data_IF_790757255200
#
_entry.id   IF_790757255200
#
_cell.length_a   1.000
_cell.length_b   1.000
_cell.length_c   1.000
_cell.angle_alpha   90.00
_cell.angle_beta   90.00
_cell.angle_gamma   90.00
#
_symmetry.space_group_name_H-M   'P 1'
#
loop_
_entity.id
_entity.type
_entity.pdbx_description
1 polymer ?
#
# COMPACT_ATOMS: atom_id res chain seq x y z
N UNK A 1 -7.76 10.30 34.73
CA UNK A 1 -7.39 11.75 33.90
C UNK A 1 -8.88 12.55 33.57
N UNK A 2 -9.63 12.37 33.44
CA UNK A 2 -10.72 13.50 32.97
C UNK A 2 -11.66 14.48 34.05
N UNK A 3 -11.38 13.53 35.33
CA UNK A 3 -11.51 14.41 36.45
C UNK A 3 -10.22 15.00 37.23
N UNK A 4 -9.35 14.89 36.54
CA UNK A 4 -8.20 15.25 37.76
C UNK A 4 -7.11 16.38 36.63
N UNK A 5 -7.84 16.87 35.45
CA UNK A 5 -7.35 18.36 34.97
C UNK A 5 -8.14 18.51 33.94
N UNK A 6 -8.35 20.05 34.28
CA UNK A 6 -9.35 20.58 33.20
C UNK A 6 -8.97 21.45 31.76
N UNK A 7 -7.39 20.94 31.37
CA UNK A 7 -6.46 21.32 30.06
C UNK A 7 -6.95 20.43 29.05
N UNK A 8 -7.41 20.80 28.40
CA UNK A 8 -7.72 19.90 26.79
C UNK A 8 -6.71 19.59 25.99
N UNK A 9 -5.68 19.66 26.28
CA UNK A 9 -4.67 18.82 25.62
C UNK A 9 -4.35 17.91 25.70
N UNK A 10 -4.00 17.86 27.26
CA UNK A 10 -3.94 17.04 28.02
C UNK A 10 -4.61 15.61 27.72
N UNK A 11 -5.99 16.30 27.77
CA UNK A 11 -7.20 15.10 27.42
C UNK A 11 -7.50 14.70 26.04
N UNK A 12 -6.82 15.19 24.98
CA UNK A 12 -6.78 15.26 23.97
C UNK A 12 -5.32 14.33 23.52
N UNK A 13 -4.33 14.43 23.85
CA UNK A 13 -3.45 13.82 23.91
C UNK A 13 -3.46 12.44 24.96
N UNK A 14 -3.77 12.75 26.11
CA UNK A 14 -4.59 11.02 26.96
C UNK A 14 -5.17 10.31 25.91
N UNK A 15 -6.73 10.62 25.33
CA UNK A 15 -7.31 9.91 24.22
C UNK A 15 -6.65 9.40 23.11
N UNK A 16 -5.69 10.28 22.63
CA UNK A 16 -4.86 9.23 21.96
C UNK A 16 -3.82 8.55 21.95
N UNK A 17 -3.40 8.87 23.09
CA UNK A 17 -2.50 7.56 24.10
C UNK A 17 -3.24 6.33 24.18
N UNK A 18 -4.46 6.66 24.43
CA UNK A 18 -5.49 4.90 24.88
C UNK A 18 -5.38 4.68 23.36
N UNK A 19 -6.01 4.90 22.70
CA UNK A 19 -6.79 4.60 21.28
C UNK A 19 -5.55 3.70 20.72
N UNK A 20 -4.44 4.33 20.79
CA UNK A 20 -2.82 3.66 20.70
C UNK A 20 -2.81 2.66 21.32
N UNK A 21 -3.11 2.84 22.06
CA UNK A 21 -2.72 1.27 23.48
C UNK A 21 -3.66 -0.02 23.08
N UNK A 22 -4.92 0.62 22.95
CA UNK A 22 -5.87 0.02 22.39
C UNK A 22 -5.34 -0.93 21.32
N UNK A 23 -5.74 -0.76 20.26
CA UNK A 23 -4.84 -1.16 18.70
C UNK A 23 -3.35 -1.91 19.39
N UNK A 24 -2.38 -1.61 19.66
CA UNK A 24 -1.35 -2.41 20.50
C UNK A 24 -1.98 -3.66 21.22
N UNK A 25 -2.80 -3.72 22.26
CA UNK A 25 -3.13 -4.39 22.96
C UNK A 25 -4.20 -5.65 22.40
N UNK A 26 -5.07 -5.37 21.70
CA UNK A 26 -5.44 -5.76 20.05
C UNK A 26 -4.63 -6.57 19.54
N UNK A 27 -3.45 -6.34 19.23
CA UNK A 27 -2.69 -7.18 18.04
C UNK A 27 -1.64 -8.12 19.41
N UNK A 28 -1.20 -7.66 20.33
CA UNK A 28 -0.69 -8.56 20.97
C UNK A 28 -1.64 -9.91 21.51
N UNK A 29 -2.99 -9.15 21.95
CA UNK A 29 -3.76 -10.53 22.37
C UNK A 29 -3.75 -11.53 21.10
N UNK A 30 -3.90 -10.98 20.23
CA UNK A 30 -4.31 -11.69 18.63
C UNK A 30 -3.17 -12.72 18.74
N UNK A 31 -1.53 -12.38 18.54
CA UNK A 31 -0.50 -12.58 18.08
C UNK A 31 -0.59 -13.57 19.48
N UNK A 32 -0.32 -13.30 20.53
CA UNK A 32 -0.37 -13.99 21.59
C UNK A 32 -1.55 -15.68 21.21
N UNK A 33 -2.84 -15.49 20.99
CA UNK A 33 -3.37 -16.78 20.78
C UNK A 33 -2.99 -17.61 19.64
N UNK A 34 -2.16 -16.71 18.62
CA UNK A 34 -1.92 -17.54 17.15
C UNK A 34 -0.86 -18.19 17.63
N UNK A 35 0.27 -18.00 18.89
CA UNK A 35 1.48 -18.43 19.25
C UNK A 35 0.85 -19.98 19.91
N UNK A 36 -0.10 -19.36 21.16
CA UNK A 36 -0.76 -20.25 22.11
C UNK A 36 -1.13 -21.79 20.81
N UNK A 37 -1.95 -21.34 19.57
CA UNK A 37 -2.45 -22.38 18.83
C UNK A 37 -1.40 -22.91 18.04
N UNK A 38 -0.38 -22.44 17.74
CA UNK A 38 0.54 -23.22 17.17
C UNK A 38 1.66 -24.22 18.43
N UNK A 39 1.65 -23.34 19.16
CA UNK A 39 2.54 -24.67 20.79
C UNK A 39 1.48 -25.61 20.77
N UNK A 40 -0.10 -25.46 20.74
CA UNK A 40 -1.18 -26.94 20.68
C UNK A 40 -0.53 -27.47 19.96
N UNK A 41 -0.81 -27.23 18.35
CA UNK A 41 -0.55 -27.87 17.21
C UNK A 41 1.16 -28.92 16.95
N UNK A 42 1.70 -28.17 17.78
CA UNK A 42 3.26 -28.55 17.15
C UNK A 42 3.20 -29.49 18.69
N UNK A 43 2.74 -29.54 19.51
CA UNK A 43 2.36 -30.68 20.97
C UNK A 43 1.50 -32.42 20.38
N UNK A 44 0.42 -31.71 19.40
CA UNK A 44 -0.07 -32.95 18.93
C UNK A 44 0.34 -33.81 17.94
N UNK A 45 1.44 -33.24 17.32
CA UNK A 45 2.52 -33.74 16.25
C UNK A 45 3.68 -34.73 16.84
N UNK A 46 3.99 -34.50 17.89
CA UNK A 46 5.58 -34.75 18.46
C UNK A 46 4.43 -36.36 19.27
N UNK A 47 3.77 -36.66 19.63
CA UNK A 47 2.81 -38.35 20.24
C UNK A 47 2.48 -38.78 18.80
N UNK A 48 2.93 -38.90 17.88
CA UNK A 48 2.43 -40.20 16.84
C UNK A 48 4.20 -40.99 16.31
N UNK A 49 4.84 -40.72 17.10
CA UNK A 49 5.55 -41.75 17.24
C UNK A 49 4.92 -43.57 17.14
N UNK A 50 4.60 -43.80 15.68
CA UNK A 50 3.98 -44.93 15.55
C UNK A 50 4.62 -46.01 16.45
N UNK A 51 3.74 -47.19 16.23
CA UNK A 51 4.53 -48.49 17.01
C UNK A 51 5.38 -49.35 16.93
N UNK A 52 6.14 -49.94 17.53
CA UNK A 52 6.94 -51.35 17.46
C UNK A 52 6.66 -52.29 16.12
N UNK A 53 8.08 -52.46 15.15
CA UNK A 53 7.54 -53.42 14.53
C UNK A 53 8.48 -54.35 14.44
N UNK A 54 9.14 -55.70 15.29
CA UNK A 54 9.70 -56.71 15.29
C UNK A 54 8.96 -57.91 15.17
N UNK A 55 8.96 -58.84 14.46
CA UNK A 55 9.94 -59.18 13.65
C UNK A 55 9.19 -60.43 12.61
N UNK A 56 9.29 -60.81 11.66
CA UNK A 56 9.22 -61.90 10.81
C UNK A 56 8.06 -61.79 9.89
N UNK A 57 8.78 -62.03 8.64
CA UNK A 57 8.49 -62.21 7.32
C UNK A 57 9.33 -62.38 5.99
N UNK A 58 9.63 -63.86 5.54
CA UNK A 58 10.34 -63.87 4.23
C UNK A 58 9.72 -63.55 2.65
N UNK A 59 10.36 -63.41 2.05
CA UNK A 59 9.65 -62.97 0.26
C UNK A 59 10.70 -64.49 0.05
N UNK A 60 9.86 -65.04 -0.96
CA UNK A 60 10.76 -66.44 -1.77
C UNK A 60 11.81 -65.51 -2.94
N UNK A 61 12.38 -66.40 -3.19
CA UNK A 61 13.39 -66.03 -4.14
C UNK A 61 13.11 -66.88 -5.36
N UNK A 62 13.85 -66.25 -6.39
CA UNK A 62 13.77 -67.16 -7.86
C UNK A 62 13.19 -66.29 -9.23
N UNK A 63 13.67 -65.67 -9.97
CA UNK A 63 13.60 -66.15 -11.50
C UNK A 63 14.65 -65.19 -12.33
N UNK A 64 16.20 -65.59 -12.86
CA UNK A 64 17.03 -64.89 -13.31
C UNK A 64 16.93 -65.61 -14.85
N UNK A 65 16.49 -65.47 -16.10
CA UNK A 65 17.14 -65.30 -17.03
C UNK A 65 17.49 -64.27 -18.18
N UNK A 66 19.04 -64.03 -18.48
CA UNK A 66 18.85 -62.70 -19.15
C UNK A 66 19.24 -63.19 -20.67
N UNK A 67 19.21 -62.63 -21.70
CA UNK A 67 19.62 -62.12 -22.75
C UNK A 67 20.04 -61.18 -23.70
N UNK A 68 21.03 -61.06 -24.44
CA UNK A 68 22.26 -59.82 -24.73
C UNK A 68 21.66 -59.58 -25.94
N UNK A 69 21.65 -57.85 -25.96
CA UNK A 69 21.52 -57.10 -27.11
C UNK A 69 21.95 -55.94 -27.60
N UNK A 70 22.72 -55.58 -27.59
CA UNK A 70 23.48 -53.96 -27.70
C UNK A 70 23.06 -52.98 -28.60
N UNK A 71 23.82 -51.75 -28.14
CA UNK A 71 23.50 -50.40 -29.38
C UNK A 71 22.53 -49.24 -29.26
N UNK A 72 22.19 -49.07 -28.37
CA UNK A 72 22.74 -47.02 -28.81
C UNK A 72 22.53 -46.15 -27.56
N UNK A 73 23.34 -45.41 -27.50
CA UNK A 73 23.53 -44.24 -26.52
C UNK A 73 23.42 -42.76 -26.84
N UNK A 74 23.64 -41.38 -25.73
CA UNK A 74 23.03 -41.77 -24.56
C UNK A 74 22.14 -40.30 -24.16
N UNK A 75 22.62 -39.62 -23.10
CA UNK A 75 21.86 -38.50 -21.84
C UNK A 75 20.51 -38.31 -22.05
N UNK A 76 20.11 -38.68 -20.86
CA UNK A 76 20.26 -38.18 -19.99
C UNK A 76 19.98 -36.53 -19.69
N UNK A 77 18.97 -35.76 -18.84
CA UNK A 77 18.99 -34.96 -17.65
C UNK A 77 17.11 -35.07 -17.30
N UNK A 78 17.38 -35.54 -16.36
CA UNK A 78 16.01 -34.78 -15.53
C UNK A 78 16.04 -33.18 -15.23
N UNK A 79 14.56 -33.00 -14.91
CA UNK A 79 14.30 -31.78 -14.08
C UNK A 79 13.03 -31.72 -13.70
N UNK A 80 13.04 -32.22 -12.59
CA UNK A 80 11.54 -32.53 -11.34
C UNK A 80 11.06 -31.04 -11.70
N UNK A 81 10.00 -30.56 -11.65
CA UNK A 81 8.75 -29.68 -11.40
C UNK A 81 7.59 -30.09 -10.63
N UNK A 82 7.18 -29.38 -9.53
CA UNK A 82 6.34 -29.68 -8.76
C UNK A 82 5.04 -30.04 -9.36
N UNK A 83 4.55 -31.04 -8.86
CA UNK A 83 2.61 -31.12 -9.70
C UNK A 83 2.40 -29.85 -8.29
N UNK A 84 1.55 -29.03 -8.86
CA UNK A 84 0.35 -28.22 -7.93
C UNK A 84 -0.58 -29.15 -7.69
N UNK A 85 -0.55 -29.10 -6.35
CA UNK A 85 -2.46 -29.62 -5.60
C UNK A 85 -3.31 -28.97 -5.76
N UNK A 86 -3.75 -29.14 -7.06
CA UNK A 86 -5.41 -29.40 -7.09
C UNK A 86 -6.38 -29.88 -8.07
N UNK A 87 -6.96 -31.22 -7.43
CA UNK A 87 -7.38 -32.33 -8.03
C UNK A 87 -8.69 -32.52 -7.45
N UNK A 88 -9.55 -31.67 -7.26
CA UNK A 88 -11.12 -31.85 -6.46
C UNK A 88 -11.29 -33.78 -6.60
N UNK A 89 -11.37 -34.53 -5.03
CA UNK A 89 -12.04 -34.90 -5.57
C UNK A 89 -13.56 -34.88 -4.53
N UNK A 90 -14.71 -34.93 -5.48
CA UNK A 90 -16.13 -34.38 -4.68
C UNK A 90 -16.14 -36.12 -4.00
N UNK A 91 -16.68 -35.55 -2.90
CA UNK A 91 -17.07 -37.30 -1.98
C UNK A 91 -17.59 -37.30 -0.29
N UNK A 92 -18.68 -36.84 -0.88
CA UNK A 92 -19.33 -36.53 0.64
C UNK A 92 -19.07 -36.89 2.07
N UNK A 93 -18.48 -36.03 2.97
CA UNK A 93 -18.35 -36.43 4.08
C UNK A 93 -18.82 -34.91 4.85
N UNK A 94 -19.92 -35.52 5.78
CA UNK A 94 -20.21 -33.97 6.83
C UNK A 94 -19.27 -33.93 7.96
N UNK A 95 -18.56 -33.05 7.65
CA UNK A 95 -17.52 -32.26 9.34
C UNK A 95 -17.79 -30.80 9.11
N UNK A 96 -18.39 -30.23 10.16
CA UNK A 96 -18.70 -28.81 10.93
C UNK A 96 -17.23 -28.33 10.96
N UNK A 97 -16.82 -27.73 9.53
CA UNK A 97 -15.76 -27.13 9.53
C UNK A 97 -16.25 -25.88 9.75
N UNK A 98 -15.70 -25.02 11.35
CA UNK A 98 -15.49 -23.95 11.64
C UNK A 98 -14.98 -22.98 10.58
N UNK A 99 -15.73 -21.93 10.03
CA UNK A 99 -15.17 -20.80 9.07
C UNK A 99 -13.64 -20.19 9.41
N UNK A 100 -12.72 -21.07 9.20
CA UNK A 100 -11.24 -20.46 9.27
C UNK A 100 -11.38 -19.01 9.21
N UNK A 101 -10.42 -18.36 9.24
CA UNK A 101 -10.42 -16.56 8.97
C UNK A 101 -9.82 -16.87 7.51
N UNK A 102 -10.74 -16.69 6.69
CA UNK A 102 -9.94 -15.91 5.24
C UNK A 102 -8.81 -14.92 5.55
N UNK A 103 -7.68 -15.67 5.73
CA UNK A 103 -6.37 -14.80 5.56
C UNK A 103 -6.49 -13.74 4.54
N UNK A 104 -6.42 -12.24 5.04
CA UNK A 104 -6.65 -11.38 3.82
C UNK A 104 -5.41 -10.90 3.09
N UNK A 105 -5.35 -11.20 2.21
CA UNK A 105 -4.08 -10.75 1.38
C UNK A 105 -4.16 -9.16 1.06
N UNK A 106 -3.46 -8.55 2.09
CA UNK A 106 -3.39 -7.06 1.90
C UNK A 106 -1.98 -6.61 0.91
N UNK A 107 -3.13 -5.54 0.07
CA UNK A 107 -1.56 -5.14 -0.95
C UNK A 107 -0.84 -3.66 0.24
N UNK A 108 0.16 -3.88 -1.25
CA UNK A 108 0.75 -2.84 -0.28
C UNK A 108 0.42 -1.02 0.08
N UNK A 109 -0.69 -1.07 -0.56
CA UNK A 109 -1.12 0.25 -0.60
C UNK A 109 -1.93 0.24 0.66
N UNK A 110 -2.52 -0.69 1.13
CA UNK A 110 -3.60 -1.26 2.22
C UNK A 110 -2.25 -1.59 3.49
N UNK A 111 -1.67 -1.99 3.50
CA UNK A 111 -0.55 -1.84 4.81
C UNK A 111 0.10 -0.43 5.10
N UNK A 112 -0.10 0.52 4.23
CA UNK A 112 0.15 1.91 4.68
C UNK A 112 -1.64 2.32 5.26
N UNK A 113 -2.49 2.03 5.63
CA UNK A 113 -3.86 2.73 5.76
C UNK A 113 -4.06 2.85 7.25
N UNK A 114 -4.38 3.51 7.71
CA UNK A 114 -4.83 3.79 8.86
C UNK A 114 -5.72 2.68 9.56
N UNK A 115 -6.65 2.62 8.82
CA UNK A 115 -7.99 1.73 9.20
C UNK A 115 -7.58 0.23 8.91
N UNK A 116 -6.16 -0.54 8.42
CA UNK A 116 -5.54 -1.64 8.04
C UNK A 116 -5.52 -1.56 9.42
N UNK A 117 -6.10 -3.18 10.44
CA UNK A 117 -5.41 -3.47 11.47
C UNK A 117 -4.05 -4.14 11.63
N UNK A 118 -3.35 -3.79 12.92
CA UNK A 118 -1.93 -4.06 13.23
C UNK A 118 -1.95 -5.49 12.88
N UNK A 119 -0.54 -5.90 12.17
CA UNK A 119 -0.89 -7.38 11.90
C UNK A 119 0.79 -7.36 11.61
N UNK A 120 1.76 -8.23 11.51
CA UNK A 120 3.37 -8.27 11.63
C UNK A 120 3.76 -7.99 10.47
N UNK A 121 3.08 -8.33 9.20
CA UNK A 121 3.14 -7.26 7.87
C UNK A 121 3.28 -6.24 8.12
N UNK A 122 2.17 -5.54 8.51
CA UNK A 122 2.26 -4.06 8.54
C UNK A 122 3.02 -3.80 9.16
N UNK A 123 3.43 -3.83 10.77
CA UNK A 123 4.65 -3.57 11.49
C UNK A 123 5.60 -3.44 10.75
N UNK A 124 6.22 -4.85 9.87
CA UNK A 124 7.74 -5.22 9.50
C UNK A 124 7.59 -4.15 8.36
N UNK A 125 7.24 -3.94 7.29
CA UNK A 125 6.83 -3.03 6.67
C UNK A 125 6.96 -1.43 6.83
N UNK A 126 5.95 -1.18 7.72
CA UNK A 126 6.31 -0.04 8.39
C UNK A 126 7.61 0.50 9.03
N UNK A 127 8.14 -0.36 9.51
CA UNK A 127 9.64 -0.32 9.91
C UNK A 127 10.63 -0.16 9.27
N UNK A 128 10.62 -0.70 8.09
CA UNK A 128 11.54 -0.38 6.99
C UNK A 128 10.92 0.94 6.55
N UNK A 129 10.14 1.25 6.00
CA UNK A 129 9.77 2.49 5.59
C UNK A 129 9.97 3.79 5.96
N UNK A 130 9.64 3.27 7.74
CA UNK A 130 10.47 4.56 8.99
C UNK A 130 11.59 4.57 8.64
N UNK A 131 12.20 3.28 8.76
CA UNK A 131 13.89 3.55 8.59
C UNK A 131 14.96 4.39 7.35
N UNK A 132 13.93 3.81 6.28
CA UNK A 132 14.66 4.26 4.72
C UNK A 132 14.20 6.06 4.77
N UNK A 133 12.67 6.27 5.13
CA UNK A 133 12.69 7.72 5.24
C UNK A 133 13.26 8.65 6.30
N UNK A 134 13.59 8.07 7.19
CA UNK A 134 14.31 8.74 8.46
C UNK A 134 15.64 8.56 8.10
N UNK A 135 16.53 8.15 7.39
CA UNK A 135 18.18 8.27 6.25
C UNK A 135 17.79 8.98 5.52
N UNK A 136 17.04 9.16 4.72
CA UNK A 136 16.69 10.02 4.00
C UNK A 136 16.30 11.95 4.27
N UNK A 137 15.88 11.95 5.01
CA UNK A 137 15.45 13.05 5.88
C UNK A 137 16.89 13.44 6.48
N UNK A 138 17.41 12.12 7.52
CA UNK A 138 19.11 13.29 7.95
C UNK A 138 19.56 13.50 6.92
N UNK A 139 19.79 12.92 6.13
CA UNK A 139 20.64 13.49 4.41
C UNK A 139 19.69 14.47 3.90
N UNK A 140 18.89 14.71 3.82
CA UNK A 140 18.34 16.01 3.19
C UNK A 140 18.74 16.93 4.25
N UNK A 141 18.80 16.99 5.63
CA UNK A 141 19.28 18.03 6.82
C UNK A 141 20.64 18.52 6.62
N UNK A 142 21.38 17.36 6.46
CA UNK A 142 22.98 17.06 6.32
C UNK A 142 22.92 18.22 5.12
N UNK A 143 22.51 18.20 4.01
CA UNK A 143 22.64 18.90 2.66
C UNK A 143 21.98 20.07 3.04
N UNK A 144 20.85 20.22 3.90
CA UNK A 144 20.51 21.73 4.09
C UNK A 144 21.80 22.27 5.50
N UNK A 145 22.07 21.93 6.16
CA UNK A 145 23.36 22.75 7.11
C UNK A 145 25.00 22.70 6.58
N UNK A 146 25.05 22.05 5.16
CA UNK A 146 26.09 22.28 4.36
C UNK A 146 25.77 23.51 3.62
N UNK A 147 24.34 23.82 2.94
CA UNK A 147 24.42 25.32 2.38
C UNK A 147 24.21 26.21 3.12
N UNK A 148 23.47 26.15 4.21
CA UNK A 148 23.37 27.01 5.20
C UNK A 148 24.99 27.59 5.42
N UNK A 149 26.15 26.88 5.59
CA UNK A 149 27.16 27.41 5.94
C UNK A 149 28.21 27.66 4.25
N UNK A 150 27.31 27.77 3.83
CA UNK A 150 27.79 28.10 2.47
C UNK A 150 27.18 29.73 1.72
N UNK A 151 25.99 30.11 2.32
CA UNK A 151 25.77 31.31 2.32
C UNK A 151 26.10 32.26 3.52
N UNK A 152 26.48 31.68 4.23
CA UNK A 152 27.17 32.47 5.71
C UNK A 152 28.71 32.82 5.03
N UNK A 153 29.06 31.69 4.60
CA UNK A 153 30.58 32.92 3.58
C UNK A 153 30.60 33.50 2.68
N UNK A 154 29.58 33.33 1.38
CA UNK A 154 29.61 33.51 0.37
C UNK A 154 29.01 34.81 -0.50
N UNK A 155 27.95 35.81 0.47
CA UNK A 155 27.16 36.66 0.25
C UNK A 155 27.12 38.11 0.32
N UNK A 156 26.71 38.96 -0.27
CA UNK A 156 26.05 40.45 -0.25
C UNK A 156 25.36 40.37 1.12
N UNK A 157 25.74 41.37 1.88
CA UNK A 157 24.72 41.52 2.76
C UNK A 157 23.69 41.02 3.06
N UNK A 158 22.65 41.74 2.06
CA UNK A 158 20.91 41.63 1.49
C UNK A 158 20.51 40.15 1.09
N UNK A 159 21.59 39.31 0.25
CA UNK A 159 21.24 38.65 -0.05
C UNK A 159 20.77 37.08 0.93
N UNK A 160 22.56 37.22 1.72
CA UNK A 160 22.46 35.98 3.21
C UNK A 160 21.53 36.39 3.98
N UNK A 161 21.08 37.30 4.13
CA UNK A 161 20.22 37.12 5.31
C UNK A 161 18.92 36.75 4.92
N UNK A 162 18.64 36.38 3.78
CA UNK A 162 17.22 36.08 3.06
C UNK A 162 17.28 34.30 2.55
N UNK A 163 18.56 34.51 2.04
CA UNK A 163 18.82 32.68 1.79
C UNK A 163 18.79 32.35 3.23
N UNK A 164 19.52 32.90 4.34
CA UNK A 164 19.84 31.98 5.68
C UNK A 164 18.09 31.92 6.40
N UNK A 165 17.05 32.68 5.98
CA UNK A 165 16.14 32.43 7.01
C UNK A 165 15.44 31.53 6.43
N UNK A 166 15.69 30.86 5.04
CA UNK A 166 15.02 30.26 4.08
C UNK A 166 15.59 28.96 4.56
N UNK A 167 16.71 29.26 4.75
CA UNK A 167 17.59 27.56 5.24
C UNK A 167 17.36 27.17 6.40
N UNK A 168 16.89 28.28 7.48
CA UNK A 168 16.85 28.06 8.76
C UNK A 168 15.54 27.62 8.81
N UNK A 169 14.32 27.41 7.89
CA UNK A 169 13.16 27.29 8.09
C UNK A 169 13.14 26.07 7.04
N UNK A 170 13.88 25.97 6.01
CA UNK A 170 14.26 24.24 6.10
C UNK A 170 14.45 23.50 7.14
N UNK A 171 15.84 23.93 7.89
CA UNK A 171 16.07 23.07 8.89
C UNK A 171 15.57 22.85 10.02
N UNK A 172 14.68 24.01 10.24
CA UNK A 172 13.18 23.89 11.61
C UNK A 172 12.30 22.63 11.00
N UNK A 173 12.21 22.95 9.91
CA UNK A 173 11.07 21.69 9.63
C UNK A 173 11.47 20.42 9.17
N UNK A 174 12.83 20.36 8.95
CA UNK A 174 13.75 18.65 9.14
C UNK A 174 13.62 18.16 10.08
N UNK A 175 14.04 19.24 10.93
CA UNK A 175 14.54 18.59 12.32
C UNK A 175 13.04 18.22 13.27
N UNK A 176 11.96 19.05 12.72
CA UNK A 176 10.89 17.88 13.24
C UNK A 176 9.99 17.15 12.69
N UNK A 177 10.38 16.98 11.51
CA UNK A 177 10.52 15.65 10.96
C UNK A 177 10.99 14.43 11.17
N UNK A 178 12.42 14.93 11.47
CA UNK A 178 12.57 13.99 12.12
C UNK A 178 12.76 13.54 13.36
N UNK A 179 12.37 14.43 14.25
CA UNK A 179 11.44 13.65 15.77
C UNK A 179 9.95 12.94 15.19
N UNK A 180 9.33 13.51 14.33
CA UNK A 180 8.02 12.64 13.80
C UNK A 180 8.13 11.04 13.76
N UNK A 181 9.45 11.05 12.54
CA UNK A 181 9.85 9.41 12.03
C UNK A 181 10.46 8.85 13.54
N UNK A 182 11.02 9.18 13.98
CA UNK A 182 12.02 8.62 14.80
C UNK A 182 10.93 8.24 16.17
N UNK A 183 9.52 9.10 16.03
CA UNK A 183 8.36 8.41 17.31
C UNK A 183 7.78 7.55 16.93
N UNK A 184 7.74 7.61 15.42
CA UNK A 184 6.17 6.57 14.67
C UNK A 184 7.64 5.13 14.77
N UNK A 185 8.91 5.31 14.47
CA UNK A 185 9.59 4.53 14.31
C UNK A 185 9.79 3.43 15.44
N UNK A 186 10.09 4.69 16.84
CA UNK A 186 10.03 3.76 18.11
C UNK A 186 8.86 3.15 18.26
N UNK A 187 7.32 3.70 18.08
CA UNK A 187 6.19 2.95 18.18
C UNK A 187 6.39 1.49 17.53
N UNK A 188 6.63 1.76 15.96
CA UNK A 188 6.34 0.28 15.58
C UNK A 188 7.70 -0.93 16.00
N UNK A 189 8.67 -0.36 16.31
CA UNK A 189 9.76 -1.14 16.85
C UNK A 189 9.25 -1.95 18.29
N UNK A 190 8.24 -1.19 19.10
CA UNK A 190 7.53 -1.63 20.28
C UNK A 190 6.80 -2.57 20.28
N UNK A 191 6.40 -2.96 19.11
CA UNK A 191 5.35 -3.64 18.44
C UNK A 191 5.64 -4.45 17.66
N UNK A 192 6.71 -4.57 17.31
CA UNK A 192 7.68 -6.07 16.32
C UNK A 192 8.12 -7.21 17.74
N UNK A 193 7.43 -8.07 17.30
CA UNK A 193 7.41 -9.51 18.04
C UNK A 193 8.17 -10.11 17.12
N UNK A 194 9.99 -10.24 17.16
CA UNK A 194 10.51 -11.35 16.99
C UNK A 194 9.33 -12.84 16.60
N UNK A 195 9.21 -13.24 15.83
CA UNK A 195 8.42 -14.53 15.66
C UNK A 195 9.88 -15.79 15.31
N UNK A 196 9.71 -16.54 15.61
CA UNK A 196 10.81 -17.94 15.65
C UNK A 196 11.45 -17.81 14.45
N UNK A 197 12.66 -18.62 14.32
CA UNK A 197 13.79 -18.17 13.83
C UNK A 197 13.64 -18.76 11.89
N UNK A 198 12.15 -18.89 11.39
CA UNK A 198 11.71 -19.16 10.56
C UNK A 198 11.74 -18.52 9.13
N UNK A 199 11.75 -17.01 9.82
CA UNK A 199 11.07 -15.79 8.75
C UNK A 199 12.31 -14.67 8.87
N UNK A 200 12.95 -15.20 8.09
CA UNK A 200 14.77 -14.84 7.71
C UNK A 200 14.33 -14.31 6.09
N UNK A 201 12.67 -14.24 5.52
CA UNK A 201 12.80 -13.33 4.38
C UNK A 201 12.74 -12.63 4.36
N UNK A 202 13.88 -11.56 4.61
CA UNK A 202 14.21 -10.37 4.53
C UNK A 202 13.94 -9.63 3.24
N UNK A 203 12.95 -8.30 3.78
CA UNK A 203 12.34 -7.77 2.25
C UNK A 203 12.65 -6.50 2.24
N UNK A 204 14.19 -6.59 2.59
CA UNK A 204 15.38 -5.22 2.17
C UNK A 204 15.33 -4.97 0.62
N UNK A 205 14.99 -6.00 -0.14
CA UNK A 205 14.41 -5.80 -1.45
C UNK A 205 13.49 -5.05 -1.81
N UNK A 206 12.46 -4.77 -1.33
CA UNK A 206 10.78 -4.08 -1.97
C UNK A 206 10.99 -3.21 -2.05
N UNK A 207 11.18 -1.74 -1.03
CA UNK A 207 11.28 -0.74 -0.93
C UNK A 207 12.03 -0.03 -2.02
N UNK A 208 13.49 -0.60 -2.07
CA UNK A 208 14.44 -0.58 -3.16
C UNK A 208 14.00 -0.58 -4.93
N UNK A 209 13.54 -1.90 -4.81
CA UNK A 209 12.58 -1.98 -5.93
C UNK A 209 11.15 -1.32 -6.57
N UNK A 210 10.63 -0.64 -5.42
CA UNK A 210 9.46 0.12 -5.61
C UNK A 210 9.96 1.70 -6.20
N UNK A 211 11.03 1.32 -5.79
CA UNK A 211 11.44 2.96 -5.92
C UNK A 211 12.41 3.01 -7.58
N UNK A 212 12.58 1.65 -8.14
CA UNK A 212 12.94 1.34 -9.07
C UNK A 212 11.95 1.25 -10.12
N UNK A 213 10.56 1.54 -10.07
CA UNK A 213 9.84 0.92 -11.08
C UNK A 213 9.47 2.12 -11.53
N UNK A 214 8.55 2.13 -12.80
CA UNK A 214 8.83 3.50 -14.14
C UNK A 214 8.17 4.16 -13.04
N UNK A 215 8.36 5.84 -13.07
CA UNK A 215 7.38 7.09 -12.75
C UNK A 215 6.40 7.61 -13.17
N UNK A 216 5.30 7.77 -12.81
CA UNK A 216 3.95 7.97 -12.81
C UNK A 216 3.98 9.06 -13.50
N UNK A 217 3.27 9.34 -14.54
CA UNK A 217 2.49 10.70 -15.61
C UNK A 217 1.15 10.73 -15.58
N UNK A 218 0.34 12.01 -15.31
CA UNK A 218 -0.70 12.05 -15.36
C UNK A 218 -1.73 13.37 -14.43
N UNK A 219 -2.54 12.93 -13.78
CA UNK A 219 -3.80 13.65 -13.14
C UNK A 219 -3.97 13.28 -12.06
N UNK A 220 -3.63 13.26 -10.77
CA UNK A 220 -3.69 13.43 -9.41
C UNK A 220 -5.03 14.01 -9.26
N UNK A 221 -6.09 13.31 -8.91
CA UNK A 221 -7.18 13.81 -8.03
C UNK A 221 -6.96 13.10 -6.53
N UNK A 222 -7.13 14.04 -6.08
CA UNK A 222 -6.97 13.75 -4.45
C UNK A 222 -7.45 14.75 -3.34
N UNK A 223 -8.79 14.40 -2.18
CA UNK A 223 -9.43 14.31 -1.83
C UNK A 223 -8.64 14.61 0.25
N UNK A 224 -8.92 15.99 0.29
CA UNK A 224 -8.23 15.84 1.83
C UNK A 224 -9.42 16.83 2.75
N UNK A 225 -10.35 15.16 3.21
CA UNK A 225 -11.50 15.62 4.20
C UNK A 225 -11.09 16.31 5.24
N UNK A 226 -10.28 15.56 6.14
CA UNK A 226 -9.76 15.97 7.75
C UNK A 226 -8.81 14.67 8.18
N UNK A 227 -8.58 15.10 9.57
CA UNK A 227 -7.74 14.31 10.19
C UNK A 227 -7.86 13.69 11.25
N UNK A 228 -7.58 12.98 12.37
CA UNK A 228 -7.92 12.63 13.91
C UNK A 228 -6.90 12.26 14.38
N UNK A 229 -6.96 12.16 15.67
CA UNK A 229 -6.10 11.50 16.68
C UNK A 229 -4.42 12.19 16.01
N UNK A 230 -4.81 13.97 16.45
CA UNK A 230 -3.67 14.77 15.69
C UNK A 230 -3.30 15.42 17.21
N UNK A 231 -1.34 14.99 17.57
CA UNK A 231 -0.94 15.51 19.04
C UNK A 231 -0.31 17.19 18.25
N UNK A 232 -1.34 17.93 18.59
CA UNK A 232 -1.14 19.25 18.16
C UNK A 232 0.20 19.99 18.59
N UNK A 233 0.74 21.18 18.08
CA UNK A 233 2.13 21.96 18.59
C UNK A 233 2.03 22.52 19.83
N UNK A 234 2.58 22.28 21.24
CA UNK A 234 2.24 22.62 22.08
C UNK A 234 1.76 24.81 22.27
N UNK A 235 1.14 25.05 22.60
CA UNK A 235 0.74 26.71 22.79
C UNK A 235 1.71 27.29 23.16
N UNK A 236 3.19 28.01 22.35
CA UNK A 236 3.56 28.88 23.12
C UNK A 236 2.73 30.07 24.18
N UNK A 237 2.93 29.84 25.54
CA UNK A 237 2.42 30.76 26.58
C UNK A 237 2.73 32.68 26.43
N UNK A 238 2.30 32.60 25.47
CA UNK A 238 2.33 34.20 25.02
C UNK A 238 1.09 35.07 25.46
N UNK A 239 1.45 36.03 26.93
CA UNK A 239 0.97 36.64 28.08
C UNK A 239 0.09 37.95 27.26
N UNK A 240 -1.42 37.19 26.58
CA UNK A 240 -2.75 37.81 26.91
C UNK A 240 -4.00 36.79 26.11
N UNK A 241 -3.84 35.87 25.33
CA UNK A 241 -4.76 35.30 24.89
C UNK A 241 -5.09 33.81 25.86
N UNK A 242 -6.51 33.51 26.38
CA UNK A 242 -6.78 32.53 26.66
C UNK A 242 -7.35 31.75 25.67
N UNK A 243 -7.42 32.05 24.31
CA UNK A 243 -7.89 30.86 23.32
C UNK A 243 -6.95 31.10 22.16
N UNK A 244 -5.63 30.84 22.70
CA UNK A 244 -4.45 30.34 21.49
C UNK A 244 -5.63 29.40 20.69
N UNK A 245 -5.75 29.12 19.50
CA UNK A 245 -5.82 28.32 18.67
C UNK A 245 -4.84 28.11 17.52
N UNK A 246 -4.64 26.85 17.03
CA UNK A 246 -3.88 26.45 15.98
C UNK A 246 -4.45 26.59 15.06
N UNK A 247 -4.04 26.94 13.96
CA UNK A 247 -4.76 27.21 12.81
C UNK A 247 -3.85 26.16 11.71
N UNK A 248 -4.33 25.14 11.57
CA UNK A 248 -4.23 23.77 10.97
C UNK A 248 -3.95 23.86 9.44
N UNK A 249 -2.56 23.89 8.61
CA UNK A 249 -2.83 22.88 6.76
C UNK A 249 -2.40 22.05 6.10
N UNK A 250 -2.55 21.32 5.66
CA UNK A 250 -1.58 20.28 4.85
C UNK A 250 -1.28 21.06 3.48
N UNK A 251 0.12 20.22 2.99
CA UNK A 251 0.94 20.69 2.27
C UNK A 251 0.93 19.51 1.18
N UNK A 252 0.21 19.42 0.29
CA UNK A 252 0.91 18.20 -0.72
C UNK A 252 1.97 18.02 -1.92
N UNK A 253 2.96 17.30 -1.57
CA UNK A 253 4.02 17.75 -2.07
C UNK A 253 4.30 16.43 -3.04
N UNK A 254 5.06 16.57 -4.17
CA UNK A 254 4.99 15.04 -5.10
C UNK A 254 6.73 15.91 -5.38
N UNK A 255 7.45 14.52 -5.55
CA UNK A 255 8.87 14.50 -5.40
C UNK A 255 9.68 15.61 -4.54
N UNK A 256 8.90 15.69 -3.54
CA UNK A 256 9.66 16.92 -2.39
C UNK A 256 9.28 18.33 -3.03
N UNK A 257 8.67 18.62 -4.21
CA UNK A 257 8.07 19.53 -4.12
C UNK A 257 6.52 19.97 -4.10
N UNK A 258 6.14 21.03 -3.62
CA UNK A 258 4.82 21.59 -2.54
C UNK A 258 4.41 21.94 -4.32
N UNK A 259 3.48 20.86 -4.24
CA UNK A 259 2.13 21.46 -5.42
C UNK A 259 0.58 22.10 -4.85
N UNK A 260 0.44 21.71 -3.97
CA UNK A 260 -1.00 21.85 -3.55
C UNK A 260 -0.85 22.18 -2.15
N UNK A 261 -1.69 23.37 -1.60
CA UNK A 261 -1.86 23.06 0.08
C UNK A 261 -3.29 23.83 0.24
N UNK A 262 -3.77 23.59 1.58
CA UNK A 262 -5.23 23.46 2.07
C UNK A 262 -5.61 25.01 2.51
N UNK A 263 -6.24 25.35 2.48
CA UNK A 263 -6.80 26.35 3.62
C UNK A 263 -6.60 26.26 4.70
N UNK A 264 -6.03 27.29 6.05
CA UNK A 264 -6.12 26.90 7.37
C UNK A 264 -7.77 26.36 8.08
N UNK A 265 -7.54 25.59 8.75
CA UNK A 265 -8.42 25.03 9.68
C UNK A 265 -7.97 24.86 10.91
N UNK A 266 -9.34 25.26 11.80
CA UNK A 266 -9.41 25.19 12.89
C UNK A 266 -9.80 24.12 13.75
N UNK A 267 -10.96 22.89 13.28
CA UNK A 267 -11.23 21.76 13.62
C UNK A 267 -10.65 20.63 12.69
N UNK A 268 -9.63 20.57 11.98
CA UNK A 268 -8.89 19.35 11.60
C UNK A 268 -9.77 19.09 10.37
N UNK A 269 -10.52 19.75 9.81
CA UNK A 269 -11.67 19.87 8.52
C UNK A 269 -11.25 20.45 7.52
N UNK A 270 -10.47 20.29 5.97
CA UNK A 270 -10.34 20.92 5.50
C UNK A 270 -11.63 20.63 4.06
N UNK A 271 -12.06 19.54 3.33
CA UNK A 271 -13.07 18.93 2.54
C UNK A 271 -12.87 19.61 1.36
N UNK A 272 -11.32 20.03 1.26
CA UNK A 272 -10.97 20.50 -0.12
C UNK A 272 -10.33 19.60 -1.48
N UNK A 273 -10.34 19.86 -2.49
CA UNK A 273 -10.63 18.65 -3.51
C UNK A 273 -9.10 19.32 -4.51
N UNK A 274 -8.28 18.40 -4.57
CA UNK A 274 -7.03 19.09 -5.52
C UNK A 274 -6.55 18.23 -6.95
N UNK A 275 -6.93 18.72 -8.05
CA UNK A 275 -6.09 18.46 -9.06
C UNK A 275 -4.90 18.79 -9.51
N UNK A 276 -4.03 17.91 -9.11
CA UNK A 276 -2.46 18.29 -9.25
C UNK A 276 -1.42 17.40 -10.81
N UNK A 277 -1.30 18.12 -11.43
CA UNK A 277 -0.67 17.44 -12.69
C UNK A 277 0.58 16.88 -12.41
N UNK A 278 0.89 15.83 -12.43
CA UNK A 278 2.17 14.72 -12.18
C UNK A 278 2.76 14.79 -13.51
N UNK A 279 3.95 14.78 -13.73
CA UNK A 279 5.15 14.02 -14.74
C UNK A 279 6.66 13.83 -14.18
N UNK A 280 6.44 12.35 -14.31
CA UNK A 280 7.82 11.42 -14.16
C UNK A 280 7.93 11.60 -12.32
N UNK A 281 6.71 11.12 -11.42
CA UNK A 281 6.59 11.12 -10.10
C UNK A 281 6.77 9.26 -9.57
N UNK A 282 7.26 9.02 -8.49
CA UNK A 282 7.24 8.32 -7.68
C UNK A 282 6.22 8.20 -6.03
N UNK A 283 6.33 9.48 -5.75
CA UNK A 283 6.19 9.12 -4.71
C UNK A 283 5.15 10.68 -4.52
N UNK A 284 4.18 10.71 -3.56
CA UNK A 284 3.28 11.95 -2.85
C UNK A 284 3.61 12.11 -1.21
N UNK A 285 3.78 13.19 -1.07
CA UNK A 285 4.10 13.56 0.36
C UNK A 285 3.13 13.81 0.49
N UNK A 286 2.22 14.05 1.78
CA UNK A 286 1.05 14.90 2.41
C UNK A 286 1.60 15.31 3.81
N UNK A 287 2.23 16.42 4.15
CA UNK A 287 2.47 17.24 5.45
C UNK A 287 1.41 17.92 6.07
N UNK A 288 1.35 17.65 7.18
CA UNK A 288 0.06 18.29 8.12
C UNK A 288 1.08 19.18 9.00
N UNK A 289 0.52 20.61 9.11
CA UNK A 289 1.40 21.72 9.76
C UNK A 289 0.23 22.75 10.88
N UNK A 290 1.42 22.79 11.56
CA UNK A 290 0.42 23.99 12.87
C UNK A 290 1.15 25.45 12.79
N UNK A 291 0.08 25.93 12.81
CA UNK A 291 0.39 27.89 12.41
C UNK A 291 0.53 27.90 13.60
N UNK A 292 1.59 28.11 14.41
CA UNK A 292 1.62 29.27 15.86
C UNK A 292 1.59 30.14 15.63
N UNK A 293 0.18 30.76 16.76
CA UNK A 293 0.31 32.16 16.91
C UNK A 293 1.77 33.01 17.44
N UNK A 294 2.23 33.60 16.09
CA UNK A 294 3.34 34.96 16.31
C UNK A 294 4.74 33.63 16.05
N UNK A 295 4.45 33.07 15.44
CA UNK A 295 5.23 32.13 14.63
C UNK A 295 5.28 32.21 12.87
N UNK A 296 6.56 32.72 12.99
CA UNK A 296 6.38 32.55 10.92
C UNK A 296 6.91 31.44 10.40
N UNK A 297 7.63 30.25 11.12
CA UNK A 297 7.54 29.27 10.94
C UNK A 297 6.76 27.96 11.34
N UNK A 298 5.62 27.06 10.37
CA UNK A 298 4.60 26.67 10.47
C UNK A 298 5.29 25.19 10.47
N UNK A 299 5.03 24.40 11.75
CA UNK A 299 5.59 23.10 13.10
C UNK A 299 4.77 21.75 11.88
N UNK A 300 5.53 21.32 11.55
CA UNK A 300 4.48 19.67 10.71
C UNK A 300 4.39 19.03 12.04
N UNK A 301 3.34 18.64 11.94
CA UNK A 301 2.35 17.90 13.47
C UNK A 301 2.53 16.65 12.36
N UNK A 302 2.39 15.95 11.41
CA UNK A 302 2.48 14.89 11.05
C UNK A 302 2.26 14.78 9.61
N UNK A 303 3.17 13.91 9.17
CA UNK A 303 3.28 13.41 7.77
C UNK A 303 3.07 12.13 7.39
N UNK A 304 2.56 11.61 5.82
CA UNK A 304 2.44 10.53 5.25
C UNK A 304 2.96 10.47 4.29
N UNK A 305 3.21 9.42 3.66
CA UNK A 305 3.61 9.10 1.86
C UNK A 305 2.96 7.89 1.61
N UNK A 306 3.25 7.84 0.16
CA UNK A 306 2.56 6.95 -0.80
C UNK A 306 3.22 6.47 -1.98
N UNK A 307 3.43 5.45 -2.72
CA UNK A 307 4.01 5.53 -4.10
C UNK A 307 2.89 5.46 -5.14
N UNK A 308 2.84 6.55 -6.06
CA UNK A 308 1.57 6.40 -7.05
C UNK A 308 1.33 5.17 -7.69
N UNK A 309 2.87 4.37 -8.04
CA UNK A 309 2.73 2.79 -8.33
C UNK A 309 1.63 1.94 -7.31
N UNK A 310 1.76 1.88 -6.13
CA UNK A 310 0.84 1.47 -5.32
C UNK A 310 -1.04 1.87 -5.78
N UNK A 311 -0.95 3.12 -5.70
CA UNK A 311 -2.29 3.75 -6.63
C UNK A 311 -2.47 3.09 -7.47
N UNK A 312 -1.84 3.18 -8.42
CA UNK A 312 -2.42 3.06 -10.14
C UNK A 312 -2.94 1.42 -10.25
N UNK A 313 -1.92 0.78 -9.23
CA UNK A 313 -2.38 -0.99 -8.91
C UNK A 313 -3.56 -1.01 -8.58
N UNK A 314 -3.83 -0.08 -7.26
CA UNK A 314 -5.10 -0.36 -6.12
C UNK A 314 -6.44 0.09 -6.99
N UNK A 315 -6.16 1.11 -7.77
CA UNK A 315 -7.23 1.75 -8.72
C UNK A 315 -7.69 0.59 -9.97
N UNK A 316 -6.59 -0.19 -10.47
CA UNK A 316 -6.59 -1.37 -11.80
C UNK A 316 -7.42 -2.99 -11.10
N UNK A 317 -6.79 -3.20 -9.53
CA UNK A 317 -7.51 -3.93 -9.24
C UNK A 317 -8.86 -3.80 -8.33
N UNK A 318 -9.26 -2.39 -8.07
CA UNK A 318 -10.69 -2.37 -7.70
C UNK A 318 -11.72 -2.16 -9.16
N UNK A 319 -11.06 -1.62 -10.15
CA UNK A 319 -11.83 -1.96 -11.64
C UNK A 319 -12.22 -3.14 -12.05
N UNK A 320 -10.95 -3.69 -11.92
CA UNK A 320 -11.49 -5.46 -12.16
C UNK A 320 -12.55 -6.47 -11.53
N UNK A 321 -12.05 -6.11 -9.78
CA UNK A 321 -13.30 -6.44 -8.75
C UNK A 321 -14.34 -6.36 -9.00
N UNK A 322 -14.43 -4.60 -9.65
CA UNK A 322 -16.25 -4.46 -10.27
C UNK A 322 -16.44 -4.98 -11.55
N UNK A 323 -15.62 -4.96 -12.68
CA UNK A 323 -16.27 -5.59 -14.06
C UNK A 323 -15.95 -6.74 -13.31
N UNK A 324 -15.77 -8.02 -12.68
CA UNK A 324 -15.99 -8.96 -12.41
C UNK A 324 -17.31 -9.36 -11.94
N UNK A 325 -17.83 -8.55 -11.20
CA UNK A 325 -19.22 -8.74 -10.29
C UNK A 325 -20.10 -8.61 -11.69
N UNK A 326 -19.48 -7.31 -12.49
CA UNK A 326 -20.81 -7.30 -13.96
C UNK A 326 -20.65 -8.30 -14.54
N UNK A 327 -19.81 -9.56 -14.44
CA UNK A 327 -20.48 -11.13 -15.41
C UNK A 327 -19.11 -10.99 -16.53
N UNK A 328 -18.95 -12.10 -16.42
CA UNK A 328 -17.99 -12.86 -18.13
C UNK A 328 -17.07 -13.16 -17.72
N UNK A 329 -16.42 -13.38 -16.70
CA UNK A 329 -15.22 -14.47 -17.06
C UNK A 329 -15.26 -16.23 -16.98
N UNK A 330 -15.66 -16.37 -18.18
CA UNK A 330 -16.04 -17.60 -18.45
C UNK A 330 -14.70 -18.34 -18.42
N UNK A 331 -14.70 -19.58 -17.97
CA UNK A 331 -13.22 -19.97 -17.98
C UNK A 331 -12.63 -20.80 -19.47
N UNK A 332 -12.24 -20.89 -20.35
CA UNK A 332 -12.00 -21.19 -21.54
C UNK A 332 -11.84 -22.73 -21.61
N UNK A 333 -11.96 -23.49 -20.63
CA UNK A 333 -12.94 -24.92 -20.43
C UNK A 333 -14.03 -25.28 -20.96
N UNK A 334 -15.10 -24.18 -20.23
CA UNK A 334 -16.81 -23.62 -21.11
C UNK A 334 -16.87 -23.86 -22.11
N UNK A 335 -15.77 -23.38 -23.04
CA UNK A 335 -16.48 -22.90 -24.49
C UNK A 335 -16.06 -24.47 -25.41
N UNK A 336 -15.47 -25.31 -25.28
CA UNK A 336 -15.20 -26.02 -25.92
C UNK A 336 -16.27 -27.52 -25.95
N UNK A 337 -17.80 -27.56 -25.29
CA UNK A 337 -18.70 -28.55 -24.99
C UNK A 337 -20.11 -27.84 -25.37
N UNK A 338 -19.84 -27.17 -26.62
CA UNK A 338 -21.43 -26.48 -27.17
C UNK A 338 -21.12 -26.77 -28.48
N UNK A 339 -20.33 -27.91 -28.92
CA UNK A 339 -20.88 -28.55 -30.31
C UNK A 339 -20.92 -30.08 -30.38
N UNK A 340 -22.16 -30.08 -31.14
CA UNK A 340 -22.71 -31.10 -31.98
C UNK A 340 -23.57 -32.16 -31.15
N UNK A 341 -24.52 -32.24 -31.03
CA UNK A 341 -25.34 -33.25 -30.60
C UNK A 341 -27.16 -33.56 -31.40
N UNK A 342 -27.69 -33.88 -31.82
CA UNK A 342 -28.93 -34.21 -32.64
C UNK A 342 -29.27 -33.40 -33.31
N UNK A 343 -29.89 -33.64 -34.64
CA UNK A 343 -31.22 -34.67 -34.77
C UNK A 343 -31.80 -33.91 -35.72
N UNK A 344 -32.35 -34.35 -37.08
CA UNK A 344 -33.36 -34.45 -37.39
C UNK A 344 -34.62 -34.28 -37.23
N UNK A 345 -35.46 -32.91 -37.42
CA UNK A 345 -36.79 -33.73 -38.37
C UNK A 345 -38.02 -32.64 -39.30
N UNK A 346 -38.53 -32.82 -40.29
CA UNK A 346 -39.58 -32.44 -40.46
C UNK A 346 -39.82 -31.19 -41.11
N UNK A 347 -40.06 -31.07 -42.48
CA UNK A 347 -41.05 -30.35 -43.53
C UNK A 347 -41.62 -28.90 -42.78
N UNK A 348 -41.75 -28.37 -43.84
CA UNK A 348 -42.45 -27.47 -43.80
C UNK A 348 -42.77 -25.79 -45.20
N UNK A 349 -43.36 -26.46 -46.33
CA UNK A 349 -43.59 -25.75 -47.16
C UNK A 349 -44.10 -24.22 -47.48
N UNK A 350 -43.44 -23.33 -47.94
CA UNK A 350 -44.10 -22.00 -48.14
C UNK A 350 -42.95 -21.07 -49.41
N UNK A 351 -43.52 -20.90 -50.75
CA UNK A 351 -42.71 -20.33 -52.01
C UNK A 351 -42.80 -19.09 -51.50
N UNK A 352 -41.54 -18.35 -52.67
CA UNK A 352 -40.83 -16.96 -52.08
C UNK A 352 -41.67 -15.85 -53.41
N UNK A 353 -41.20 -14.72 -53.01
CA UNK A 353 -41.74 -13.59 -53.31
C UNK A 353 -40.40 -12.68 -53.54
N UNK A 354 -40.08 -12.57 -54.18
CA UNK A 354 -38.28 -11.46 -54.86
C UNK A 354 -38.97 -10.18 -55.14
N UNK A 355 -38.54 -9.17 -54.56
CA UNK A 355 -38.11 -8.00 -54.82
C UNK A 355 -36.61 -6.90 -54.89
N UNK A 356 -36.20 -6.36 -55.76
CA UNK A 356 -35.32 -5.82 -56.21
C UNK A 356 -34.99 -4.65 -55.97
N UNK A 357 -34.04 -3.72 -54.79
CA UNK A 357 -33.34 -2.44 -54.80
C UNK A 357 -32.51 -2.37 -54.56
N UNK A 358 -31.15 -2.25 -54.54
CA UNK A 358 -30.83 -1.33 -55.36
C UNK A 358 -30.16 0.02 -53.89
N UNK A 359 -28.56 -0.27 -53.90
CA UNK A 359 -28.49 1.66 -53.64
C UNK A 359 -27.36 2.16 -54.89
N UNK A 360 -26.07 2.75 -54.50
CA UNK A 360 -25.87 3.43 -53.24
C UNK A 360 -26.30 5.19 -53.68
N UNK A 361 -25.77 5.96 -53.61
CA UNK A 361 -23.97 6.28 -53.07
C UNK A 361 -23.63 6.93 -52.16
N UNK A 362 -22.19 7.64 -51.93
CA UNK A 362 -21.73 8.61 -51.15
C UNK A 362 -21.66 9.95 -51.53
N UNK A 363 -21.49 10.96 -49.91
CA UNK A 363 -21.00 12.51 -50.66
C UNK A 363 -21.13 13.32 -49.29
N UNK A 364 -19.26 13.62 -49.77
CA UNK A 364 -18.91 14.40 -48.99
C UNK A 364 -18.89 14.89 -47.27
N UNK A 365 -17.57 14.97 -46.85
CA UNK A 365 -18.02 15.71 -45.35
C UNK A 365 -17.46 17.62 -45.41
N UNK A 366 -17.99 18.01 -44.25
CA UNK A 366 -17.78 19.50 -44.39
C UNK A 366 -16.31 19.64 -43.76
N UNK A 367 -15.47 20.92 -44.04
CA UNK A 367 -14.00 21.71 -43.52
C UNK A 367 -13.91 21.85 -42.29
N UNK A 368 -12.76 22.01 -42.10
CA UNK A 368 -12.28 22.42 -40.87
C UNK A 368 -12.45 24.18 -40.15
N UNK A 369 -12.89 24.50 -39.31
CA UNK A 369 -12.93 25.86 -39.06
C UNK A 369 -11.97 26.34 -38.17
N UNK A 370 -10.99 26.96 -38.38
CA UNK A 370 -9.84 27.21 -37.45
C UNK A 370 -9.46 29.05 -37.30
N UNK A 371 -9.73 29.91 -36.57
CA UNK A 371 -9.21 31.25 -36.19
C UNK A 371 -8.98 30.71 -34.78
N UNK A 372 -7.74 31.17 -34.63
CA UNK A 372 -6.99 32.54 -34.53
C UNK A 372 -7.09 33.23 -33.42
N UNK A 373 -5.44 33.33 -32.58
CA UNK A 373 -5.43 34.39 -31.36
C UNK A 373 -5.02 35.50 -31.95
N UNK A 374 -5.94 36.46 -30.66
CA UNK A 374 -5.20 37.70 -30.74
C UNK A 374 -5.01 38.12 -29.20
N UNK A 375 -3.23 38.67 -29.15
CA UNK A 375 -3.30 38.99 -28.04
C UNK A 375 -3.68 40.55 -27.98
N UNK A 376 -4.41 41.13 -26.92
CA UNK A 376 -3.47 42.65 -26.83
C UNK A 376 -3.55 42.65 -25.15
N UNK A 377 -2.24 43.32 -25.13
CA UNK A 377 -2.04 44.43 -23.98
C UNK A 377 -2.70 45.50 -24.01
N UNK A 378 -2.30 46.34 -23.28
CA UNK A 378 -2.66 47.20 -22.49
C UNK A 378 -2.20 47.52 -21.10
#
# INVERSE_FOLDING_TARGET
MRLATNNQDVIRRANTQILTAQRSLSYFEETLRQLQAKKQQNQATDGFTGPQISPGGLPPPGAQYANVGMNRMPDDRTRLSPMSPNGDWDGGSSQNTLPMPKVKNYTALDLVKADTPLTTAKISRMLHQLEFKLQVEKQYKNGIDKMSKLYQADLDRKGRDIEAKKMESKRVESDTKIQLLQTALKQYKNLHIIDGPDEDETPEGEDRKDNLRKPQSGKLVISIRGAKELDHAPFLKSGRSYKAINDTTVAIKVEGTQRAKTHPSRTDRWMEDFEIPVDKANEVEITIYDKQVGSDIPVPIGMAWFNLNDVVEALRRAKVQEEGKGGGWVTAGAMRDSSYSGSTDSSGNFMPQGGMGAGPPFGNPPPPLGIRLSKQKA
#
